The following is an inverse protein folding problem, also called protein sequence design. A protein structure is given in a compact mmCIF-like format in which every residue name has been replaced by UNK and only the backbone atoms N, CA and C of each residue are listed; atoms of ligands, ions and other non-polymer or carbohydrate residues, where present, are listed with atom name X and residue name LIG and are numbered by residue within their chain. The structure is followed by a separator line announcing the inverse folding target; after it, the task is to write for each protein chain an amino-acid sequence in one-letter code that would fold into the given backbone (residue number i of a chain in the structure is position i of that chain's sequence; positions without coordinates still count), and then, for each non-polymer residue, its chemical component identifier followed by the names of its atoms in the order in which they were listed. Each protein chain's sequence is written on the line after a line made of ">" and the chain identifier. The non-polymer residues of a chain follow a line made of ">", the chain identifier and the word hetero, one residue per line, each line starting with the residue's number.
data_IF_985099341193
#
_entry.id   IF_985099341193
#
_cell.length_a   1.000
_cell.length_b   1.000
_cell.length_c   1.000
_cell.angle_alpha   90.00
_cell.angle_beta   90.00
_cell.angle_gamma   90.00
#
_symmetry.space_group_name_H-M   'P 1'
#
loop_
_entity.id
_entity.type
_entity.pdbx_description
1 polymer ?
#
# COMPACT_ATOMS: atom_id res chain seq x y z
N UNK A 1 -6.12 -8.36 3.74
CA UNK A 1 -4.99 -7.24 2.85
C UNK A 1 -4.45 -6.66 4.26
N UNK A 2 -4.78 -6.74 5.86
CA UNK A 2 -3.84 -6.37 6.79
C UNK A 2 -2.73 -7.62 6.92
N UNK A 3 -2.51 -8.42 6.45
CA UNK A 3 -1.58 -9.29 6.33
C UNK A 3 0.05 -9.31 5.57
N UNK A 4 -1.17 -9.14 4.50
CA UNK A 4 -0.54 -8.72 2.75
C UNK A 4 0.41 -7.01 3.17
N UNK A 5 -0.61 -6.58 3.29
CA UNK A 5 0.64 -5.43 3.70
C UNK A 5 1.65 -5.22 4.37
N UNK A 6 1.43 -5.64 5.96
CA UNK A 6 2.57 -5.90 6.49
C UNK A 6 3.56 -6.93 6.00
N UNK A 7 3.24 -8.13 5.62
CA UNK A 7 4.15 -8.44 5.12
C UNK A 7 5.09 -8.16 3.74
N UNK A 8 4.56 -7.19 3.08
CA UNK A 8 4.85 -6.84 2.28
C UNK A 8 6.39 -5.49 2.20
N UNK A 9 5.41 -4.94 3.48
CA UNK A 9 5.94 -3.85 4.08
C UNK A 9 7.32 -3.63 4.59
N UNK A 10 7.41 -5.54 5.29
CA UNK A 10 8.45 -5.84 6.13
C UNK A 10 9.79 -6.57 5.26
N UNK A 11 9.17 -6.91 3.75
CA UNK A 11 9.97 -7.65 2.21
C UNK A 11 10.63 -6.36 1.73
N UNK A 12 9.83 -5.42 1.72
CA UNK A 12 10.20 -3.91 1.38
C UNK A 12 11.21 -3.39 2.32
N UNK A 13 11.06 -3.55 3.30
CA UNK A 13 11.83 -2.67 4.68
C UNK A 13 13.44 -3.62 4.35
N UNK A 14 13.34 -5.05 4.41
CA UNK A 14 14.63 -5.93 4.38
C UNK A 14 15.07 -5.28 3.05
N UNK A 15 14.69 -5.85 1.81
CA UNK A 15 15.01 -5.70 -0.03
C UNK A 15 15.37 -3.85 0.46
N UNK A 16 14.83 -2.97 1.04
CA UNK A 16 15.36 -1.55 0.62
C UNK A 16 17.26 -1.67 1.60
N UNK A 17 17.22 -2.06 2.90
CA UNK A 17 18.44 -2.35 3.51
C UNK A 17 19.48 -2.71 2.80
N UNK A 18 19.13 -4.23 2.27
CA UNK A 18 20.15 -4.72 1.46
C UNK A 18 21.18 -3.89 0.13
N UNK A 19 20.05 -3.28 -0.53
CA UNK A 19 20.09 -3.07 -1.75
C UNK A 19 20.92 -1.17 -1.23
N UNK A 20 20.60 -0.64 0.06
CA UNK A 20 21.56 0.84 0.32
C UNK A 20 22.26 0.87 -0.31
N UNK A 21 22.38 2.08 -0.90
CA UNK A 21 23.93 2.51 -1.11
C UNK A 21 23.92 2.10 -2.99
N UNK A 22 23.34 1.39 -3.37
CA UNK A 22 23.49 0.50 -4.79
C UNK A 22 22.77 1.25 -5.47
N UNK A 23 23.46 1.02 -7.03
CA UNK A 23 22.13 1.56 -7.99
C UNK A 23 20.77 1.23 -7.91
N UNK A 24 20.56 -0.05 -7.34
CA UNK A 24 19.50 -1.02 -7.25
C UNK A 24 18.45 -0.50 -5.91
N UNK A 25 19.07 0.70 -5.21
CA UNK A 25 18.51 1.06 -4.18
C UNK A 25 17.33 1.15 -3.89
N UNK A 26 16.54 1.20 -3.21
CA UNK A 26 14.51 1.23 -3.16
C UNK A 26 14.62 2.16 -2.50
N UNK A 27 13.43 3.04 -2.63
CA UNK A 27 12.84 3.88 -2.69
C UNK A 27 11.96 3.75 -0.83
N UNK A 28 11.24 4.66 -0.18
CA UNK A 28 11.13 4.98 0.77
C UNK A 28 9.49 4.35 0.51
N UNK A 29 9.17 4.23 -0.28
CA UNK A 29 7.48 3.81 -0.77
C UNK A 29 7.05 3.04 -1.60
N UNK A 30 6.01 1.83 -1.59
CA UNK A 30 5.49 1.01 -2.43
C UNK A 30 4.32 1.28 -2.31
N UNK A 31 3.72 0.71 -4.21
CA UNK A 31 2.17 1.12 -3.90
C UNK A 31 1.58 -0.41 -4.37
N UNK A 32 0.69 -0.73 -3.59
CA UNK A 32 0.24 -2.25 -3.62
C UNK A 32 -1.24 -2.11 -4.52
N UNK A 33 -1.72 -3.16 -5.09
CA UNK A 33 -2.98 -3.57 -6.14
C UNK A 33 -3.75 -4.72 -5.30
N UNK A 34 -4.82 -4.82 -5.41
CA UNK A 34 -5.24 -6.03 -4.67
C UNK A 34 -6.55 -6.10 -5.45
N UNK A 35 -6.41 -7.75 -5.85
CA UNK A 35 -7.78 -7.87 -6.84
C UNK A 35 -8.07 -9.59 -5.75
N UNK A 36 -9.27 -9.58 -5.77
CA UNK A 36 -10.51 -10.72 -5.38
C UNK A 36 -10.76 -11.75 -6.37
N UNK A 37 -10.84 -12.91 -6.22
CA UNK A 37 -11.44 -13.90 -7.10
C UNK A 37 -12.12 -14.71 -5.84
N UNK A 38 -13.44 -15.38 -7.11
CA UNK A 38 -13.93 -16.77 -5.62
C UNK A 38 -12.78 -17.91 -5.61
N UNK A 39 -13.02 -18.20 -4.79
CA UNK A 39 -12.34 -19.48 -4.63
C UNK A 39 -12.97 -20.33 -3.42
N UNK A 40 -14.11 -20.94 -3.76
CA UNK A 40 -14.81 -22.08 -2.55
C UNK A 40 -14.07 -23.08 -2.11
N UNK A 41 -12.70 -23.39 -2.26
CA UNK A 41 -12.03 -24.43 -1.00
C UNK A 41 -11.22 -23.24 -0.32
N UNK A 42 -11.27 -21.91 -0.07
CA UNK A 42 -10.93 -21.31 0.67
C UNK A 42 -11.78 -20.87 2.41
N UNK A 43 -11.51 -20.18 3.33
CA UNK A 43 -12.35 -20.12 4.55
C UNK A 43 -13.06 -19.39 3.93
N UNK A 44 -12.69 -17.99 3.67
CA UNK A 44 -13.42 -16.87 3.12
C UNK A 44 -14.14 -16.76 1.96
N UNK A 45 -14.09 -17.83 1.35
CA UNK A 45 -15.05 -18.03 -0.58
C UNK A 45 -13.98 -17.26 -1.30
N UNK A 46 -13.32 -16.41 -1.45
CA UNK A 46 -12.44 -15.48 -2.08
C UNK A 46 -11.31 -15.77 -1.77
N UNK A 47 -10.07 -15.85 -3.05
CA UNK A 47 -9.04 -15.59 -2.69
C UNK A 47 -8.17 -14.12 -3.24
N UNK A 48 -7.15 -13.42 -2.19
CA UNK A 48 -6.80 -12.23 -2.43
C UNK A 48 -5.51 -12.50 -3.17
N UNK A 49 -5.27 -11.89 -4.37
CA UNK A 49 -4.24 -11.51 -5.38
C UNK A 49 -3.43 -10.35 -4.97
N UNK A 50 -2.38 -9.82 -4.79
CA UNK A 50 -1.61 -8.66 -4.67
C UNK A 50 -0.74 -8.86 -5.72
N UNK A 51 -0.27 -7.22 -6.15
CA UNK A 51 0.57 -7.09 -7.34
C UNK A 51 0.75 -5.65 -6.25
N UNK A 52 2.16 -5.30 -6.70
CA UNK A 52 2.74 -4.19 -6.18
C UNK A 52 4.28 -3.46 -7.35
N UNK A 53 4.51 -2.12 -7.15
CA UNK A 53 5.63 -1.26 -7.11
C UNK A 53 6.44 -1.15 -6.49
N UNK A 54 7.46 -1.60 -6.02
CA UNK A 54 8.85 -1.10 -5.25
C UNK A 54 9.47 -0.02 -6.27
N UNK A 55 9.95 1.08 -5.51
CA UNK A 55 10.08 2.25 -6.67
C UNK A 55 11.71 2.23 -6.19
N UNK A 56 12.15 2.24 -7.22
CA UNK A 56 13.85 3.03 -6.92
C UNK A 56 14.11 3.96 -6.16
N UNK A 57 15.19 4.40 -5.73
CA UNK A 57 15.58 5.11 -4.75
C UNK A 57 15.38 7.04 -5.88
N UNK A 58 14.88 7.61 -5.70
CA UNK A 58 15.23 8.82 -6.45
C UNK A 58 14.37 9.87 -6.20
N UNK A 59 14.65 10.99 -6.24
CA UNK A 59 14.30 12.56 -5.71
C UNK A 59 12.78 12.20 -5.91
N UNK A 60 11.84 11.87 -6.71
CA UNK A 60 10.67 11.90 -7.31
C UNK A 60 10.12 10.30 -6.54
N UNK A 61 10.49 9.84 -6.17
CA UNK A 61 10.31 8.94 -5.13
C UNK A 61 10.41 9.13 -3.45
N UNK A 62 10.74 10.05 -2.74
CA UNK A 62 11.00 10.15 -1.62
C UNK A 62 9.53 10.63 -1.16
N UNK A 63 8.97 11.53 -1.73
CA UNK A 63 7.62 12.15 -1.07
C UNK A 63 6.15 11.53 -1.62
N UNK A 64 5.85 10.74 -0.28
CA UNK A 64 4.82 9.78 -0.76
C UNK A 64 3.26 10.62 -1.31
N UNK A 65 2.92 11.79 -0.82
CA UNK A 65 2.12 12.74 -1.41
C UNK A 65 2.28 12.73 -3.01
N UNK A 66 3.45 13.46 -3.47
CA UNK A 66 3.23 13.87 -4.47
C UNK A 66 3.90 12.37 -5.53
N UNK A 67 4.26 11.14 -4.86
CA UNK A 67 4.29 9.70 -5.69
C UNK A 67 2.69 9.29 -6.12
N UNK A 68 2.11 9.93 -5.20
CA UNK A 68 1.21 9.13 -5.14
C UNK A 68 0.18 9.57 -6.06
N UNK A 69 0.38 11.30 -6.75
CA UNK A 69 -0.74 12.35 -7.18
C UNK A 69 0.28 11.55 -8.96
N UNK A 70 1.61 11.71 -8.80
CA UNK A 70 2.00 10.85 -10.17
C UNK A 70 1.48 10.09 -11.00
N UNK A 71 1.03 8.69 -9.97
CA UNK A 71 0.74 7.35 -9.75
C UNK A 71 -0.39 7.50 -10.70
N UNK A 72 -1.98 8.58 -9.85
CA UNK A 72 -2.76 9.00 -10.60
C UNK A 72 -2.39 9.51 -12.00
N UNK A 73 -1.90 10.49 -12.36
CA UNK A 73 -1.54 11.19 -12.92
C UNK A 73 -0.93 10.25 -14.40
N UNK A 74 -0.42 9.31 -14.04
CA UNK A 74 -0.16 8.05 -14.96
C UNK A 74 -0.80 7.37 -15.05
N UNK A 75 -1.97 6.83 -14.26
CA UNK A 75 -2.88 5.82 -14.83
C UNK A 75 -4.44 6.80 -15.51
N UNK A 76 -4.67 8.16 -15.17
CA UNK A 76 -5.30 8.73 -15.93
C UNK A 76 -5.09 8.73 -18.02
N UNK A 77 -3.70 9.15 -18.10
CA UNK A 77 -3.00 9.00 -18.78
C UNK A 77 -2.86 7.93 -19.95
N UNK A 78 -2.57 6.74 -18.90
CA UNK A 78 -2.87 5.23 -19.39
C UNK A 78 -4.36 4.83 -20.11
N UNK A 79 -5.34 5.13 -19.57
CA UNK A 79 -6.68 5.25 -19.33
C UNK A 79 -7.01 5.83 -20.75
N UNK A 80 -6.50 7.26 -20.55
CA UNK A 80 -6.83 8.20 -21.80
C UNK A 80 -6.59 7.65 -23.42
N UNK A 81 -5.23 6.75 -22.90
CA UNK A 81 -4.40 6.50 -24.41
C UNK A 81 -4.68 5.26 -25.15
N UNK A 82 -5.15 3.85 -23.76
CA UNK A 82 -6.06 2.75 -24.43
C UNK A 82 -7.45 3.23 -24.75
N UNK A 83 -8.31 4.21 -24.46
CA UNK A 83 -9.25 4.12 -25.08
C UNK A 83 -9.18 4.75 -26.29
N UNK A 84 -8.19 5.91 -26.37
CA UNK A 84 -7.91 6.59 -27.95
C UNK A 84 -7.86 5.23 -29.10
N UNK A 85 -6.66 4.64 -28.31
CA UNK A 85 -6.94 3.16 -29.46
C UNK A 85 -7.80 1.87 -29.17
N UNK A 86 -9.16 2.61 -28.70
CA UNK A 86 -10.40 1.35 -28.67
C UNK A 86 -9.76 0.28 -27.80
N UNK A 87 -8.97 0.22 -27.16
CA UNK A 87 -8.41 -1.01 -25.97
C UNK A 87 -9.10 -0.88 -24.25
N UNK A 88 -8.77 -2.10 -23.71
CA UNK A 88 -8.73 -1.63 -22.32
C UNK A 88 -7.18 -1.44 -21.76
N UNK A 89 -6.72 -0.38 -20.84
CA UNK A 89 -5.82 -0.95 -19.95
C UNK A 89 -6.16 -1.58 -18.87
N UNK A 90 -5.26 -2.03 -18.28
CA UNK A 90 -5.16 -2.80 -16.71
C UNK A 90 -4.03 -2.74 -16.89
N UNK A 91 -3.90 -2.08 -14.60
CA UNK A 91 -2.53 -1.60 -14.49
C UNK A 91 -1.35 -2.62 -14.09
N UNK A 92 -1.79 -4.03 -14.19
CA UNK A 92 -0.87 -5.18 -14.54
C UNK A 92 -0.21 -5.81 -15.48
N UNK A 93 -0.86 -4.81 -17.01
CA UNK A 93 -0.98 -5.40 -18.33
C UNK A 93 0.45 -5.24 -18.85
N UNK A 94 0.79 -5.46 -19.82
CA UNK A 94 2.33 -5.41 -20.63
C UNK A 94 2.88 -4.02 -20.68
N UNK A 95 1.78 -3.78 -21.43
CA UNK A 95 1.55 -2.02 -21.84
C UNK A 95 1.71 -1.08 -20.80
N UNK A 96 2.34 -0.19 -20.54
CA UNK A 96 2.73 0.38 -19.21
C UNK A 96 2.02 0.01 -18.38
N UNK A 97 2.25 -0.74 -17.45
CA UNK A 97 2.37 -1.68 -16.14
C UNK A 97 2.86 -0.57 -14.93
N UNK A 98 1.59 -0.30 -14.28
CA UNK A 98 1.88 0.35 -12.53
C UNK A 98 2.27 -0.52 -11.80
N UNK A 99 3.02 -1.69 -12.39
CA UNK A 99 3.40 -2.38 -10.98
C UNK A 99 4.57 -3.12 -11.37
N UNK A 100 5.64 -3.51 -10.33
CA UNK A 100 6.66 -4.57 -11.35
C UNK A 100 7.16 -5.50 -10.52
N UNK A 101 6.11 -6.15 -9.25
CA UNK A 101 5.99 -7.36 -8.22
C UNK A 101 5.28 -8.06 -8.12
N UNK A 102 4.89 -8.95 -7.37
CA UNK A 102 3.63 -9.62 -6.90
C UNK A 102 3.22 -10.48 -8.34
N UNK A 103 2.14 -10.52 -7.82
CA UNK A 103 1.09 -11.62 -8.54
C UNK A 103 0.71 -10.87 -9.88
N UNK A 104 1.10 -11.27 -10.91
CA UNK A 104 1.50 -10.36 -12.22
C UNK A 104 0.26 -10.89 -13.22
N UNK A 105 -0.34 -11.75 -13.32
CA UNK A 105 -1.24 -12.95 -14.12
C UNK A 105 -2.65 -13.26 -12.66
N UNK A 106 -3.29 -12.79 -13.37
CA UNK A 106 -5.02 -12.83 -12.39
C UNK A 106 -5.89 -13.80 -13.74
N UNK A 107 -6.24 -15.21 -12.30
CA UNK A 107 -7.49 -16.13 -13.31
C UNK A 107 -8.57 -14.63 -13.91
N UNK A 108 -9.30 -15.17 -14.92
CA UNK A 108 -11.00 -13.90 -15.17
C UNK A 108 -11.81 -13.54 -14.55
N UNK A 109 -11.69 -14.31 -13.50
CA UNK A 109 -12.77 -13.58 -12.49
C UNK A 109 -12.58 -13.12 -11.32
N UNK A 110 -11.28 -12.51 -11.29
CA UNK A 110 -10.81 -11.64 -10.55
C UNK A 110 -10.91 -10.39 -10.83
N UNK A 111 -11.39 -9.23 -9.92
CA UNK A 111 -11.76 -7.94 -9.39
C UNK A 111 -11.18 -7.09 -8.71
N UNK A 112 -11.03 -6.03 -9.23
CA UNK A 112 -10.12 -5.13 -8.31
C UNK A 112 -10.83 -4.86 -7.03
N UNK A 113 -9.77 -4.77 -6.18
CA UNK A 113 -10.45 -4.61 -4.52
C UNK A 113 -10.33 -3.44 -3.61
N UNK A 114 -8.72 -2.91 -4.29
CA UNK A 114 -8.66 -1.81 -3.96
C UNK A 114 -7.33 -1.42 -3.89
N UNK A 115 -6.43 -0.62 -3.11
CA UNK A 115 -5.67 -0.02 -3.34
C UNK A 115 -4.47 0.33 -1.97
N UNK A 116 -2.90 0.06 -1.89
CA UNK A 116 -2.58 0.59 -0.69
C UNK A 116 -1.10 0.70 -1.34
N UNK A 117 -0.46 1.14 0.06
CA UNK A 117 0.24 1.91 -0.15
C UNK A 117 1.56 1.59 1.69
N UNK A 118 2.61 1.11 1.19
CA UNK A 118 3.44 0.83 1.95
C UNK A 118 4.26 2.42 1.99
N UNK A 119 4.90 2.80 3.10
CA UNK A 119 6.14 3.46 3.40
C UNK A 119 7.49 2.75 4.39
N UNK A 120 8.28 3.06 4.38
CA UNK A 120 9.48 2.92 5.50
C UNK A 120 9.57 4.20 6.25
N UNK A 121 9.09 5.35 5.52
CA UNK A 121 9.23 6.78 6.83
C UNK A 121 7.82 6.09 7.67
N UNK A 122 8.66 6.47 9.23
CA UNK A 122 7.80 6.49 10.28
C UNK A 122 7.84 7.35 11.06
N UNK A 123 6.78 7.76 12.15
CA UNK A 123 7.50 8.57 13.02
C UNK A 123 8.59 9.07 14.08
N UNK A 124 9.72 7.77 13.55
CA UNK A 124 10.71 7.73 14.00
C UNK A 124 11.81 8.19 13.14
N UNK A 125 11.03 9.29 11.68
CA UNK A 125 11.77 9.23 10.68
C UNK A 125 11.95 9.22 9.38
N UNK A 126 12.45 9.58 8.60
CA UNK A 126 12.44 8.98 6.72
C UNK A 126 13.54 7.98 6.78
N UNK A 127 13.49 7.05 5.92
CA UNK A 127 13.92 6.16 5.72
C UNK A 127 15.18 6.17 5.48
N UNK A 128 15.62 7.56 5.10
CA UNK A 128 17.15 7.61 4.87
C UNK A 128 17.72 7.97 6.08
N UNK A 129 17.29 8.51 7.16
CA UNK A 129 17.37 8.41 8.34
C UNK A 129 17.55 7.80 9.38
N UNK A 130 16.65 7.01 9.11
CA UNK A 130 16.52 5.38 9.40
C UNK A 130 17.43 4.28 9.49
N UNK A 131 17.86 3.94 8.25
CA UNK A 131 19.05 3.39 7.32
C UNK A 131 20.48 3.97 7.70
N UNK A 132 20.61 5.39 8.46
CA UNK A 132 21.93 5.32 8.77
C UNK A 132 21.80 4.77 10.28
N UNK A 133 20.87 4.94 10.66
CA UNK A 133 21.24 4.42 12.14
C UNK A 133 21.20 3.24 12.39
N UNK A 134 20.97 1.94 11.00
CA UNK A 134 21.42 0.93 11.23
C UNK A 134 22.70 0.72 10.67
N UNK A 135 23.48 1.34 10.19
CA UNK A 135 24.63 1.42 9.99
C UNK A 135 25.62 1.95 10.66
N UNK A 136 25.46 2.94 11.71
CA UNK A 136 26.26 3.54 12.53
C UNK A 136 26.11 3.01 14.01
N UNK A 137 26.85 2.24 14.93
CA UNK A 137 26.78 1.76 15.63
C UNK A 137 26.01 2.96 16.71
N UNK A 138 24.98 2.24 18.34
CA UNK A 138 24.65 2.95 18.94
C UNK A 138 26.24 3.21 20.34
N UNK A 139 26.17 4.96 20.35
CA UNK A 139 27.29 4.94 21.17
C UNK A 139 27.25 3.61 22.59
N UNK A 140 26.26 3.09 23.02
CA UNK A 140 25.65 1.93 23.75
C UNK A 140 26.35 0.35 23.23
N UNK A 141 26.82 0.54 21.95
CA UNK A 141 27.78 -0.88 21.06
C UNK A 141 26.40 -1.74 20.41
N UNK A 142 24.99 -1.26 20.94
CA UNK A 142 23.58 -2.16 20.15
C UNK A 142 23.76 -1.78 18.73
N UNK A 143 23.58 -2.74 18.17
CA UNK A 143 23.02 -2.89 16.78
C UNK A 143 21.58 -3.03 16.04
N UNK A 144 20.90 -2.12 15.60
CA UNK A 144 19.42 -1.97 15.40
C UNK A 144 19.62 -3.00 14.37
N UNK A 145 18.52 -3.96 14.42
CA UNK A 145 18.41 -4.82 13.00
C UNK A 145 17.48 -3.70 12.16
N UNK A 146 17.53 -4.32 10.82
CA UNK A 146 16.18 -3.58 10.31
C UNK A 146 14.89 -4.05 10.39
N UNK A 147 15.02 -5.36 11.01
CA UNK A 147 13.71 -5.79 11.80
C UNK A 147 13.19 -5.13 12.80
N UNK A 148 13.73 -4.23 13.87
CA UNK A 148 13.23 -3.24 15.13
C UNK A 148 12.96 -1.95 14.51
N UNK A 149 13.15 -1.64 12.82
CA UNK A 149 12.32 -0.45 12.48
C UNK A 149 10.85 -0.45 12.47
N UNK A 150 10.38 0.66 12.62
CA UNK A 150 8.69 0.31 12.30
C UNK A 150 8.23 0.56 10.72
N UNK A 151 7.02 0.61 10.44
CA UNK A 151 6.67 0.73 9.39
C UNK A 151 4.85 0.97 9.08
N UNK A 152 4.61 1.89 8.00
CA UNK A 152 3.62 2.38 7.47
C UNK A 152 2.63 1.74 6.28
N UNK A 153 1.43 1.21 6.38
CA UNK A 153 0.54 1.15 5.24
C UNK A 153 -0.78 2.42 5.38
N UNK A 154 -1.34 2.19 4.19
CA UNK A 154 -2.54 2.47 3.72
C UNK A 154 -3.20 1.99 2.96
N UNK A 155 -4.30 2.01 3.33
CA UNK A 155 -5.14 0.63 2.40
C UNK A 155 -6.55 1.11 2.13
N UNK A 156 -6.96 2.01 0.86
CA UNK A 156 -8.11 1.95 0.59
C UNK A 156 -9.20 0.83 -0.42
N UNK A 157 -10.36 0.72 0.17
CA UNK A 157 -11.02 -0.51 -0.54
C UNK A 157 -12.11 0.14 -1.43
N UNK A 158 -12.93 -0.77 -2.46
CA UNK A 158 -13.65 -0.63 -2.78
C UNK A 158 -15.08 0.35 -2.57
N UNK A 159 -15.10 -1.07 -1.26
CA UNK A 159 -16.52 -0.45 -0.89
C UNK A 159 -16.49 0.68 -0.11
N UNK A 160 -15.60 1.40 0.09
CA UNK A 160 -14.85 2.70 1.12
C UNK A 160 -14.03 2.36 2.54
N UNK A 161 -14.06 0.87 2.78
CA UNK A 161 -12.91 0.83 3.65
C UNK A 161 -11.44 1.38 3.84
N UNK A 162 -11.32 2.28 4.86
CA UNK A 162 -9.88 2.66 4.72
C UNK A 162 -9.02 1.95 5.98
N UNK A 163 -8.21 1.62 5.86
CA UNK A 163 -7.09 0.67 6.72
C UNK A 163 -5.88 1.71 7.09
N UNK A 164 -5.19 1.77 8.36
CA UNK A 164 -4.35 2.58 8.67
C UNK A 164 -3.45 1.38 9.52
N UNK A 165 -2.03 1.16 9.10
CA UNK A 165 -1.45 0.17 9.93
C UNK A 165 -0.22 0.60 10.01
N UNK A 166 0.47 1.01 11.32
CA UNK A 166 1.51 0.84 12.25
C UNK A 166 2.29 -0.54 12.68
N UNK A 167 2.98 -0.43 11.88
CA UNK A 167 3.76 -1.71 11.91
C UNK A 167 4.83 -1.34 13.22
N UNK A 168 4.74 -1.78 14.44
CA UNK A 168 5.72 -1.94 15.15
C UNK A 168 6.18 -2.63 16.20
N UNK A 169 7.85 -3.09 15.49
CA UNK A 169 7.63 -4.57 15.92
C UNK A 169 8.25 -4.66 17.54
N UNK A 170 7.76 -3.87 18.67
CA UNK A 170 8.20 -3.54 19.82
C UNK A 170 6.83 -3.28 20.39
N UNK A 171 5.83 -3.29 19.56
CA UNK A 171 4.74 -2.99 20.53
C UNK A 171 4.01 -4.38 21.12
N UNK A 172 3.30 -3.71 22.63
CA UNK A 172 2.99 -4.46 23.65
C UNK A 172 2.26 -5.38 22.85
N UNK A 173 1.90 -6.99 23.48
CA UNK A 173 0.86 -7.75 23.35
C UNK A 173 -0.40 -6.99 23.07
N UNK A 174 -1.20 -7.41 22.47
CA UNK A 174 -2.47 -7.14 22.08
C UNK A 174 -2.92 -5.54 21.90
N UNK A 175 -1.64 -4.62 21.25
CA UNK A 175 -1.56 -3.74 20.24
C UNK A 175 -1.28 -4.07 18.58
N UNK A 176 -2.54 -4.35 17.91
CA UNK A 176 -2.40 -4.24 16.58
C UNK A 176 -1.53 -3.03 15.34
N UNK A 177 -1.77 -2.16 15.94
CA UNK A 177 -1.23 -1.15 15.22
C UNK A 177 -2.22 -0.86 13.98
N UNK A 178 -3.27 -1.86 13.89
CA UNK A 178 -4.39 -1.89 12.87
C UNK A 178 -5.36 -0.79 13.09
N UNK A 179 -5.56 0.30 12.17
CA UNK A 179 -7.50 1.30 12.64
C UNK A 179 -7.96 0.87 10.79
N UNK A 180 -9.08 1.13 11.29
CA UNK A 180 -9.92 0.59 10.13
C UNK A 180 -11.34 1.25 10.36
N UNK A 181 -11.73 2.12 8.87
CA UNK A 181 -13.17 2.94 9.18
C UNK A 181 -14.41 1.91 9.12
N UNK A 182 -14.05 0.48 9.32
CA UNK A 182 -14.93 -0.12 9.07
C UNK A 182 -15.03 -1.57 9.95
N UNK A 183 -15.81 -1.99 10.35
CA UNK A 183 -14.85 -3.71 10.77
C UNK A 183 -14.74 -4.27 9.97
N UNK A 184 -13.40 -4.99 10.40
CA UNK A 184 -12.56 -5.83 9.54
C UNK A 184 -13.15 -7.61 9.94
N UNK A 185 -14.11 -7.66 11.08
CA UNK A 185 -14.72 -8.93 11.10
C UNK A 185 -16.29 -8.88 11.16
N UNK A 186 -16.76 -10.09 10.47
CA UNK A 186 -18.32 -10.08 10.19
C UNK A 186 -18.81 -9.85 11.19
N UNK A 187 -18.50 -10.61 12.61
CA UNK A 187 -19.70 -10.59 13.66
C UNK A 187 -19.46 -9.87 14.44
N UNK A 188 -19.34 -8.37 14.20
CA UNK A 188 -19.18 -6.91 14.88
C UNK A 188 -20.16 -6.46 15.93
N UNK A 189 -20.07 -5.87 16.75
CA UNK A 189 -21.00 -5.68 17.74
C UNK A 189 -21.78 -4.20 17.35
N UNK A 190 -23.14 -4.11 16.44
CA UNK A 190 -23.55 -3.14 15.99
C UNK A 190 -23.77 -2.01 17.09
N UNK A 191 -23.82 -2.33 18.71
CA UNK A 191 -23.67 -0.93 19.09
C UNK A 191 -22.27 -0.33 19.49
N UNK A 192 -21.56 -0.72 18.75
CA UNK A 192 -19.98 -0.25 18.97
C UNK A 192 -19.98 1.32 18.31
N UNK A 193 -19.82 2.12 18.63
CA UNK A 193 -19.24 3.54 17.86
C UNK A 193 -17.96 3.04 17.62
N UNK A 194 -17.56 2.86 16.05
CA UNK A 194 -15.79 3.05 15.25
C UNK A 194 -15.30 4.73 15.79
N UNK A 195 -14.29 4.75 16.48
CA UNK A 195 -13.65 5.78 16.92
C UNK A 195 -12.52 6.26 15.42
N UNK A 196 -12.52 5.27 14.38
CA UNK A 196 -11.72 5.46 13.15
C UNK A 196 -12.90 5.76 12.29
N UNK A 197 -14.32 6.06 12.21
CA UNK A 197 -15.20 6.01 11.05
C UNK A 197 -14.79 7.04 10.22
N UNK A 198 -13.90 7.92 10.69
CA UNK A 198 -13.50 9.10 9.89
C UNK A 198 -12.13 9.22 9.34
N UNK A 199 -11.24 7.85 9.55
CA UNK A 199 -9.87 7.54 9.47
C UNK A 199 -8.83 9.01 8.46
N UNK A 200 -9.63 8.83 7.38
CA UNK A 200 -9.06 9.61 6.19
C UNK A 200 -9.31 11.22 6.58
N UNK A 201 -9.74 11.45 7.00
CA UNK A 201 -9.91 12.69 8.05
C UNK A 201 -9.26 13.28 9.40
N UNK A 202 -8.59 12.12 9.82
CA UNK A 202 -7.71 11.59 11.21
C UNK A 202 -6.34 12.07 11.00
N UNK A 203 -5.40 12.56 12.30
CA UNK A 203 -4.09 12.39 12.30
C UNK A 203 -3.60 13.72 11.48
N UNK A 204 -2.32 14.01 11.40
CA UNK A 204 -1.13 14.84 11.06
C UNK A 204 -1.60 15.42 9.90
N UNK A 205 -1.08 17.30 9.28
CA UNK A 205 -1.34 17.34 7.72
C UNK A 205 -0.64 16.03 6.98
N UNK A 206 0.36 15.82 7.28
CA UNK A 206 0.96 14.61 6.30
C UNK A 206 0.77 13.42 5.73
N UNK A 207 -0.23 12.80 6.87
CA UNK A 207 -1.24 11.77 6.95
C UNK A 207 -2.40 12.30 6.21
N UNK A 208 -3.01 13.22 6.62
CA UNK A 208 -4.04 13.75 5.83
C UNK A 208 -3.74 13.92 3.86
N UNK A 209 -2.50 14.65 3.82
CA UNK A 209 -2.05 14.70 2.19
C UNK A 209 -1.97 13.30 1.96
N UNK A 210 -1.66 12.15 2.24
CA UNK A 210 -1.46 10.87 2.31
C UNK A 210 -2.77 10.11 1.35
N UNK A 211 -3.56 10.47 2.61
CA UNK A 211 -5.24 9.97 2.25
C UNK A 211 -5.69 10.86 0.99
N UNK A 212 -5.59 11.70 1.37
CA UNK A 212 -6.50 12.54 0.26
C UNK A 212 -5.50 12.35 -1.07
N UNK A 213 -3.96 11.64 -1.42
CA UNK A 213 -3.69 11.76 -3.03
C UNK A 213 -3.94 9.91 -3.00
N UNK A 214 -3.70 9.32 -2.15
CA UNK A 214 -4.56 7.72 -1.93
C UNK A 214 -5.70 7.86 -2.86
N UNK A 215 -6.49 8.94 -2.02
CA UNK A 215 -8.09 8.53 -2.63
C UNK A 215 -8.70 8.70 -3.59
N UNK A 216 -7.69 9.87 -4.33
CA UNK A 216 -7.72 10.42 -5.66
C UNK A 216 -7.11 8.91 -6.72
N UNK A 217 -6.19 8.34 -6.61
CA UNK A 217 -5.94 7.68 -7.38
C UNK A 217 -6.80 6.06 -7.24
N UNK A 218 -7.28 5.88 -5.74
CA UNK A 218 -8.45 4.47 -5.62
C UNK A 218 -9.25 5.31 -6.84
N UNK A 219 -10.40 6.41 -6.43
CA UNK A 219 -11.43 6.29 -7.10
C UNK A 219 -11.48 6.51 -9.04
N UNK A 220 -10.42 6.98 -9.23
CA UNK A 220 -9.81 6.14 -10.57
C UNK A 220 -8.93 5.30 -11.29
N UNK A 221 -8.73 4.41 -10.18
CA UNK A 221 -8.27 3.08 -10.30
C UNK A 221 -9.93 2.04 -10.41
N UNK A 222 -10.94 2.38 -9.72
CA UNK A 222 -11.97 2.00 -9.08
C UNK A 222 -13.05 2.58 -10.38
N UNK A 223 -13.17 3.98 -10.60
CA UNK A 223 -14.00 3.91 -11.76
C UNK A 223 -13.45 3.17 -12.74
N UNK A 224 -12.51 2.82 -13.41
CA UNK A 224 -12.26 2.26 -14.80
C UNK A 224 -11.97 0.70 -14.56
N UNK A 225 -12.14 0.23 -13.44
CA UNK A 225 -11.87 -1.09 -13.27
C UNK A 225 -12.96 -1.84 -13.09
N UNK A 226 -13.98 -1.05 -12.28
CA UNK A 226 -15.03 -1.34 -11.92
C UNK A 226 -16.60 -0.91 -12.02
N UNK A 227 -16.41 0.12 -12.57
CA UNK A 227 -17.15 1.14 -13.94
C UNK A 227 -17.82 0.42 -15.10
N UNK A 228 -16.96 -1.09 -15.39
CA UNK A 228 -17.51 -1.49 -16.85
C UNK A 228 -18.05 -2.88 -16.55
N UNK A 229 -18.37 -3.81 -14.96
CA UNK A 229 -19.09 -4.86 -15.07
C UNK A 229 -20.66 -4.44 -14.84
N UNK A 230 -21.05 -3.41 -15.19
CA UNK A 230 -22.38 -3.37 -15.22
C UNK A 230 -23.10 -2.58 -16.63
N UNK A 231 -22.46 -3.18 -17.62
CA UNK A 231 -22.93 -3.33 -19.04
C UNK A 231 -23.06 -4.91 -20.11
#
# INVERSE_FOLDING_TARGET
>A
MVYRSTSLNVGHLHAADERYGTREALGPHGVMLFFTSDAETEPQGFRLHTAYRLCLSAPESNNLPALLADLNTIAKGNIANAAAGRRLWHPLGPERSMVNGGEMTLPPSATYAGVGVSTLDSAGGSWYQLAQTLRNPSATGYHTSVFDLKGTCYVLLTDGTAIHINRDPHARIGYSGVRSSKPLEASWNPHWSNPHATLTEQGDPATLDVWRQLSSLHDTLTAHLCGKQAQ
#
